data_IF_983267776111
#
_entry.id   IF_983267776111
#
_cell.length_a   1.000
_cell.length_b   1.000
_cell.length_c   1.000
_cell.angle_alpha   90.00
_cell.angle_beta   90.00
_cell.angle_gamma   90.00
#
_symmetry.space_group_name_H-M   'P 1'
#
loop_
_entity.id
_entity.type
_entity.pdbx_description
1 polymer ?
#
# COMPACT_ATOMS: atom_id res chain seq x y z
N UNK A 1 2.59 6.72 -1.26
CA UNK A 1 4.12 6.86 -1.37
C UNK A 1 4.82 5.63 -0.60
N UNK A 2 5.53 5.51 -1.14
CA UNK A 2 6.50 4.44 -0.27
C UNK A 2 7.43 4.73 -0.33
N UNK A 3 8.44 4.44 0.83
CA UNK A 3 9.99 4.92 1.52
C UNK A 3 10.57 4.02 1.45
N UNK A 4 12.07 3.91 1.23
CA UNK A 4 13.02 3.17 1.26
C UNK A 4 13.95 4.00 2.61
N UNK A 5 14.76 3.21 2.99
CA UNK A 5 15.61 3.50 3.94
C UNK A 5 16.49 2.38 3.39
N UNK A 6 17.96 2.97 2.87
CA UNK A 6 19.23 1.66 3.07
C UNK A 6 20.37 2.67 3.67
N UNK A 7 20.99 1.90 4.30
CA UNK A 7 22.15 2.33 4.63
C UNK A 7 23.24 3.24 4.46
N UNK A 8 23.25 3.20 3.17
CA UNK A 8 24.25 3.37 2.32
C UNK A 8 23.99 4.84 2.02
N UNK A 9 23.73 6.39 2.76
CA UNK A 9 23.61 7.89 2.13
C UNK A 9 22.26 8.08 1.08
N UNK A 10 22.41 6.88 0.24
CA UNK A 10 21.06 7.66 -0.91
C UNK A 10 19.29 7.10 -0.27
N UNK A 11 18.78 7.62 -0.39
CA UNK A 11 17.64 7.61 0.01
C UNK A 11 16.66 7.44 -1.19
N UNK A 12 15.75 6.08 -1.50
CA UNK A 12 15.13 6.16 -2.51
C UNK A 12 13.32 6.28 -1.98
N UNK A 13 12.81 7.30 -2.61
CA UNK A 13 11.24 7.53 -2.35
C UNK A 13 10.75 6.86 -3.92
N UNK A 14 9.25 6.33 -3.81
CA UNK A 14 8.48 6.00 -4.46
C UNK A 14 7.13 6.42 -4.50
N UNK A 15 6.81 6.75 -5.49
CA UNK A 15 5.90 7.80 -6.05
C UNK A 15 4.89 6.88 -7.21
N UNK A 16 3.66 7.46 -6.48
CA UNK A 16 2.63 6.45 -7.36
C UNK A 16 1.52 7.67 -7.89
N UNK A 17 1.38 7.76 -9.60
CA UNK A 17 0.72 9.02 -9.90
C UNK A 17 -0.76 8.85 -10.21
N UNK A 18 -1.65 9.41 -10.06
CA UNK A 18 -2.94 9.75 -10.57
C UNK A 18 -2.70 8.96 -12.33
N UNK A 19 -1.54 9.01 -12.90
CA UNK A 19 -1.90 8.32 -14.21
C UNK A 19 -1.73 6.69 -14.18
N UNK A 20 -1.46 5.86 -12.78
CA UNK A 20 -1.06 4.56 -12.58
C UNK A 20 0.42 4.38 -13.36
N UNK A 21 1.48 5.39 -12.92
CA UNK A 21 2.69 5.39 -12.54
C UNK A 21 3.31 5.30 -11.57
N UNK A 22 4.24 4.28 -11.71
CA UNK A 22 5.52 4.08 -10.39
C UNK A 22 7.08 4.71 -10.72
N UNK A 23 6.99 5.78 -9.92
CA UNK A 23 8.25 6.41 -10.00
C UNK A 23 9.15 6.41 -8.74
N UNK A 24 10.29 6.38 -9.25
CA UNK A 24 11.52 6.14 -8.05
C UNK A 24 12.15 7.37 -8.48
N UNK A 25 12.77 7.94 -6.98
CA UNK A 25 13.61 9.46 -7.28
C UNK A 25 14.71 9.48 -6.16
N UNK A 26 16.00 8.97 -6.14
CA UNK A 26 17.14 9.33 -5.44
C UNK A 26 16.71 10.69 -5.01
N UNK A 27 17.01 10.60 -3.29
CA UNK A 27 17.14 11.93 -2.26
C UNK A 27 18.20 12.23 -1.75
N UNK A 28 18.84 13.14 -1.79
CA UNK A 28 17.87 14.81 -1.88
C UNK A 28 17.86 15.29 -3.43
N UNK A 29 18.57 14.94 -4.24
CA UNK A 29 18.22 15.52 -5.57
C UNK A 29 17.47 15.13 -6.92
N UNK A 30 16.22 14.61 -6.30
CA UNK A 30 15.25 13.93 -6.91
C UNK A 30 14.96 13.81 -7.97
N UNK A 31 16.54 12.97 -8.50
CA UNK A 31 16.79 12.34 -9.40
C UNK A 31 15.96 11.21 -10.24
N UNK A 32 14.85 11.44 -10.74
CA UNK A 32 13.93 10.07 -11.33
C UNK A 32 15.18 8.78 -11.83
N UNK A 33 15.09 7.67 -10.91
CA UNK A 33 15.72 6.08 -11.72
C UNK A 33 15.15 5.92 -12.65
N UNK A 34 15.81 5.65 -13.56
CA UNK A 34 14.93 4.66 -14.74
C UNK A 34 15.33 3.05 -14.94
N UNK A 35 16.80 3.13 -14.09
CA UNK A 35 17.26 1.73 -14.11
C UNK A 35 16.60 0.16 -13.24
N UNK A 36 15.77 -0.74 -13.64
CA UNK A 36 15.06 -1.47 -13.45
C UNK A 36 15.99 -2.31 -12.84
N UNK A 37 17.66 -2.57 -12.63
CA UNK A 37 18.37 -2.91 -12.16
C UNK A 37 18.76 -2.77 -10.91
N UNK A 38 18.70 -1.51 -10.79
CA UNK A 38 19.00 -0.94 -9.38
C UNK A 38 17.39 -0.75 -8.97
N UNK A 39 16.35 -0.29 -9.27
CA UNK A 39 15.38 -0.84 -8.78
C UNK A 39 14.88 -2.03 -7.42
N UNK A 40 14.97 -2.97 -8.64
CA UNK A 40 14.65 -4.11 -8.02
C UNK A 40 15.73 -4.87 -6.91
N UNK A 41 16.55 -4.29 -6.52
CA UNK A 41 17.72 -4.29 -4.93
C UNK A 41 17.43 -3.28 -4.23
N UNK A 42 16.51 -2.64 -4.60
CA UNK A 42 15.77 -1.60 -3.37
C UNK A 42 15.16 -2.29 -2.60
N UNK A 43 15.35 -2.00 -1.25
CA UNK A 43 14.75 -2.71 -0.30
C UNK A 43 14.16 -1.39 0.80
N UNK A 44 12.64 -1.51 0.48
CA UNK A 44 11.69 -0.32 0.72
C UNK A 44 11.70 -0.49 2.31
N UNK A 45 11.57 0.64 3.15
CA UNK A 45 11.24 0.33 4.68
C UNK A 45 10.02 0.54 5.27
N UNK A 46 9.44 1.23 3.96
CA UNK A 46 7.21 1.20 3.93
C UNK A 46 7.22 1.03 2.83
N UNK A 47 5.76 0.70 2.70
CA UNK A 47 5.02 0.50 1.40
C UNK A 47 3.02 0.41 1.53
N UNK A 48 3.22 1.59 1.03
CA UNK A 48 1.99 2.24 1.10
C UNK A 48 1.37 2.97 -0.36
N UNK A 49 2.31 1.84 -1.43
CA UNK A 49 1.71 1.93 -2.77
C UNK A 49 0.52 0.87 -2.79
N UNK A 50 -0.17 1.14 -3.55
CA UNK A 50 -1.63 0.34 -4.43
C UNK A 50 -0.63 0.04 -5.50
N UNK A 51 0.34 0.68 -6.09
CA UNK A 51 0.98 0.34 -7.64
C UNK A 51 2.64 -0.77 -6.94
N UNK A 52 2.87 -1.67 -7.62
CA UNK A 52 3.79 -2.68 -7.92
C UNK A 52 3.69 -3.82 -8.22
N UNK A 53 4.47 -4.54 -8.24
CA UNK A 53 4.84 -5.96 -8.94
C UNK A 53 4.24 -6.87 -7.48
N UNK A 54 4.80 -6.63 -5.92
CA UNK A 54 4.39 -7.01 -5.05
C UNK A 54 3.48 -6.96 -4.48
N UNK A 55 2.50 -5.86 -5.16
CA UNK A 55 0.78 -5.26 -4.32
C UNK A 55 0.09 -5.92 -5.65
N UNK A 56 0.58 -6.93 -6.66
CA UNK A 56 -0.56 -6.90 -7.66
C UNK A 56 -2.00 -7.47 -7.85
N UNK A 57 -1.83 -8.45 -6.38
CA UNK A 57 -3.21 -9.13 -6.22
C UNK A 57 -4.07 -8.95 -5.38
N UNK A 58 -3.60 -7.24 -4.94
CA UNK A 58 -4.95 -6.26 -4.29
C UNK A 58 -6.40 -6.04 -5.14
N UNK A 59 -5.78 -6.39 -6.25
CA UNK A 59 -6.64 -5.60 -7.04
C UNK A 59 -7.60 -6.73 -7.59
N UNK A 60 -9.26 -5.94 -7.79
CA UNK A 60 -9.98 -7.05 -7.93
C UNK A 60 -9.97 -7.64 -9.15
N UNK A 61 -11.06 -8.63 -9.47
CA UNK A 61 -11.29 -9.08 -11.27
C UNK A 61 -11.90 -8.03 -12.25
N UNK A 62 -12.94 -7.27 -11.51
CA UNK A 62 -13.30 -6.40 -12.40
C UNK A 62 -12.90 -4.82 -11.47
N UNK A 63 -11.94 -4.50 -11.53
CA UNK A 63 -11.07 -3.48 -10.93
C UNK A 63 -11.08 -2.29 -12.61
N UNK A 64 -12.32 -1.21 -11.91
CA UNK A 64 -11.73 -0.40 -12.96
C UNK A 64 -11.16 0.70 -11.69
N UNK A 65 -9.92 1.52 -12.70
CA UNK A 65 -9.39 2.78 -12.13
C UNK A 65 -10.25 3.22 -10.64
N UNK A 66 -9.26 3.47 -9.30
CA UNK A 66 -9.75 3.76 -8.84
C UNK A 66 -10.76 2.71 -7.38
N UNK A 67 -10.80 1.51 -8.07
CA UNK A 67 -11.91 0.48 -7.07
C UNK A 67 -10.50 0.33 -5.77
N UNK A 68 -8.87 0.35 -5.48
CA UNK A 68 -8.22 0.49 -4.31
C UNK A 68 -7.59 2.19 -4.10
N UNK A 69 -8.01 2.64 -3.17
CA UNK A 69 -7.81 3.57 -2.78
C UNK A 69 -6.25 3.88 -1.97
N UNK A 70 -5.97 2.69 -0.68
CA UNK A 70 -5.29 2.94 -0.24
C UNK A 70 -4.61 1.51 0.09
N UNK A 71 -3.31 1.65 0.12
CA UNK A 71 -1.97 -0.11 0.79
C UNK A 71 -1.57 0.68 2.19
N UNK A 72 -1.25 -0.17 2.80
CA UNK A 72 -0.20 -0.11 4.11
C UNK A 72 0.75 -1.95 3.57
N UNK A 73 1.68 -2.06 3.93
CA UNK A 73 2.17 -3.05 4.49
C UNK A 73 2.39 -3.08 5.77
N UNK A 74 2.59 -4.20 6.70
CA UNK A 74 3.14 -3.84 8.24
C UNK A 74 4.35 -4.12 8.16
N UNK A 75 4.78 -3.67 9.62
CA UNK A 75 5.77 -3.56 9.72
C UNK A 75 6.65 -4.74 10.04
N UNK A 76 6.42 -5.96 9.55
CA UNK A 76 6.84 -7.20 9.76
C UNK A 76 7.12 -7.53 7.92
N UNK A 77 6.22 -7.28 7.42
CA UNK A 77 6.19 -7.31 5.97
C UNK A 77 5.27 -8.48 5.27
N UNK A 78 4.84 -8.95 6.31
CA UNK A 78 4.27 -10.67 5.86
C UNK A 78 3.08 -10.33 5.59
N UNK A 79 2.45 -8.86 5.90
CA UNK A 79 0.63 -8.46 5.19
C UNK A 79 0.77 -7.13 4.11
N UNK A 80 -0.47 -7.17 4.01
CA UNK A 80 -0.73 -5.94 3.42
C UNK A 80 -2.52 -5.83 3.27
N UNK A 81 -2.35 -4.51 3.88
CA UNK A 81 -3.81 -3.66 4.16
C UNK A 81 -4.67 -2.83 2.99
N UNK A 82 -5.55 -3.18 2.39
CA UNK A 82 -5.97 -1.84 1.90
C UNK A 82 -7.47 -1.47 2.02
N UNK A 83 -7.89 -0.43 1.58
CA UNK A 83 -9.59 0.58 1.55
C UNK A 83 -9.66 0.40 0.18
N UNK A 84 -10.71 0.44 -0.14
CA UNK A 84 -11.50 0.49 -1.50
C UNK A 84 -12.67 1.58 -1.38
N UNK A 85 -13.18 1.79 -2.41
CA UNK A 85 -14.73 2.82 -2.88
C UNK A 85 -15.72 2.09 -2.11
N UNK A 86 -15.46 0.97 -2.15
CA UNK A 86 -16.82 0.07 -1.21
C UNK A 86 -16.71 -0.06 0.08
N UNK A 87 -16.04 0.68 1.03
CA UNK A 87 -16.07 0.66 2.31
C UNK A 87 -15.75 -0.70 2.83
N UNK A 88 -14.90 -1.88 1.85
CA UNK A 88 -13.94 -2.84 2.54
C UNK A 88 -13.17 -2.37 2.75
N UNK A 89 -12.36 -2.67 4.04
CA UNK A 89 -11.01 -3.41 4.34
C UNK A 89 -10.74 -4.88 4.03
N UNK A 90 -9.10 -4.96 2.81
CA UNK A 90 -9.02 -6.39 2.53
C UNK A 90 -7.41 -6.39 3.73
N UNK A 91 -7.15 -7.85 4.02
CA UNK A 91 -5.90 -8.21 4.40
C UNK A 91 -5.60 -10.00 3.30
N UNK A 92 -4.23 -9.05 2.97
CA UNK A 92 -3.88 -10.33 1.91
C UNK A 92 -2.03 -10.16 3.03
N UNK A 93 -1.80 -11.66 2.29
CA UNK A 93 -0.64 -11.88 2.20
C UNK A 93 0.38 -10.98 1.64
N UNK A 94 1.67 -10.48 2.31
CA UNK A 94 2.11 -10.12 1.29
C UNK A 94 3.94 -10.72 1.07
N UNK A 95 4.33 -10.39 0.43
CA UNK A 95 4.18 -9.88 -1.05
C UNK A 95 2.90 -10.77 -2.01
N UNK A 96 2.44 -9.91 -2.39
CA UNK A 96 0.70 -10.12 -2.95
C UNK A 96 0.78 -10.40 -4.83
N UNK A 97 1.73 -11.36 -5.33
CA UNK A 97 1.74 -11.09 -6.83
C UNK A 97 1.39 -11.47 -8.08
N UNK A 98 0.78 -12.53 -7.04
CA UNK A 98 -0.55 -13.28 -8.10
C UNK A 98 -2.36 -12.39 -8.14
N UNK A 99 -2.15 -12.23 -9.17
CA UNK A 99 -3.78 -11.11 -9.24
C UNK A 99 -5.11 -11.87 -8.59
N UNK A 100 -5.75 -11.41 -8.18
CA UNK A 100 -6.90 -11.72 -7.67
C UNK A 100 -6.69 -12.51 -6.38
N UNK A 101 -5.82 -12.24 -5.52
CA UNK A 101 -5.68 -12.77 -4.32
C UNK A 101 -6.59 -13.03 -3.38
N UNK A 102 -6.76 -14.23 -2.53
CA UNK A 102 -7.56 -14.87 -1.26
C UNK A 102 -7.24 -13.32 -0.58
N UNK A 103 -8.20 -13.13 0.10
CA UNK A 103 -7.74 -12.02 0.59
C UNK A 103 -9.33 -12.43 2.28
N UNK A 104 -9.04 -11.61 3.51
CA UNK A 104 -10.24 -11.36 4.16
C UNK A 104 -10.59 -10.11 3.75
N UNK A 105 -12.27 -10.37 4.25
CA UNK A 105 -12.38 -8.77 3.82
C UNK A 105 -13.15 -8.62 5.44
N UNK A 106 -13.34 -6.89 5.63
CA UNK A 106 -13.69 -6.89 6.82
C UNK A 106 -14.70 -4.99 6.52
N UNK A 107 -16.00 -5.66 7.03
CA UNK A 107 -16.68 -4.29 6.89
C UNK A 107 -16.98 -3.28 7.85
N UNK A 108 -16.98 -2.49 7.56
CA UNK A 108 -17.39 -1.09 8.85
C UNK A 108 -17.74 -0.37 8.32
N UNK A 109 -17.26 0.46 7.22
CA UNK A 109 -16.85 2.00 6.55
C UNK A 109 -18.20 1.81 5.88
N UNK A 110 -19.24 2.69 6.02
CA UNK A 110 -20.55 3.13 5.12
C UNK A 110 -20.11 4.00 3.48
N UNK A 111 -18.83 4.58 3.41
CA UNK A 111 -18.40 5.05 2.60
C UNK A 111 -16.97 4.70 2.05
N UNK A 112 -16.57 5.23 1.11
CA UNK A 112 -14.88 4.99 0.49
C UNK A 112 -13.86 5.15 1.56
N UNK A 113 -13.35 3.89 2.10
CA UNK A 113 -11.81 3.92 2.81
C UNK A 113 -10.85 5.24 1.93
N UNK A 114 -10.48 6.28 2.62
CA UNK A 114 -9.76 7.41 1.89
C UNK A 114 -8.15 6.87 2.44
N UNK A 115 -7.46 6.25 3.81
CA UNK A 115 -6.58 5.95 3.86
C UNK A 115 -6.34 4.97 4.82
N UNK A 116 -5.26 3.87 4.92
CA UNK A 116 -5.03 2.70 6.15
C UNK A 116 -3.74 2.78 6.50
N UNK A 117 -3.36 2.62 7.57
CA UNK A 117 -2.04 2.41 8.26
C UNK A 117 -1.79 1.17 9.43
N UNK A 118 -1.17 0.58 9.41
CA UNK A 118 -1.14 -0.57 10.31
C UNK A 118 -0.27 0.43 11.61
N UNK A 119 -0.57 0.11 12.86
CA UNK A 119 0.16 0.73 14.24
C UNK A 119 1.55 0.24 14.59
N UNK A 120 2.64 0.68 14.66
CA UNK A 120 3.97 1.04 14.74
C UNK A 120 4.24 -0.95 14.93
N UNK A 121 3.73 -1.44 15.76
CA UNK A 121 3.73 -2.69 16.57
C UNK A 121 3.13 -3.81 15.80
N UNK A 122 2.02 -3.62 14.81
CA UNK A 122 1.56 -4.57 13.79
C UNK A 122 0.23 -5.22 14.87
N UNK A 123 0.03 -4.35 16.14
CA UNK A 123 -1.02 -4.86 16.41
C UNK A 123 -2.47 -4.50 15.99
N UNK A 124 -2.15 -3.47 15.67
CA UNK A 124 -3.95 -2.53 15.16
C UNK A 124 -3.89 -1.96 13.69
N UNK A 125 -4.96 -1.98 12.96
CA UNK A 125 -4.77 -1.22 11.51
C UNK A 125 -6.32 0.13 11.85
N UNK A 126 -5.45 0.81 11.35
CA UNK A 126 -6.19 2.57 11.60
C UNK A 126 -6.85 2.24 9.78
N UNK A 127 -7.70 2.75 10.26
CA UNK A 127 -8.60 2.98 8.55
C UNK A 127 -9.37 4.38 8.86
N UNK A 128 -9.42 5.05 7.93
CA UNK A 128 -9.93 7.05 7.46
C UNK A 128 -11.42 6.24 6.38
N UNK A 129 -12.56 6.33 6.76
CA UNK A 129 -13.76 6.70 5.51
C UNK A 129 -13.85 8.68 5.62
N UNK A 130 -14.23 8.04 4.22
CA UNK A 130 -14.40 9.53 3.86
C UNK A 130 -16.16 9.99 4.06
N UNK A 131 -17.02 9.97 3.48
CA UNK A 131 -18.09 10.52 3.81
C UNK A 131 -18.89 9.95 4.87
N UNK A 132 -18.39 8.77 5.13
CA UNK A 132 -18.79 8.16 6.49
C UNK A 132 -18.54 8.87 8.25
N UNK A 133 -17.55 9.80 7.56
CA UNK A 133 -16.52 10.88 9.13
C UNK A 133 -16.32 9.85 9.61
N UNK A 134 -15.90 8.56 9.73
CA UNK A 134 -15.57 7.62 11.08
C UNK A 134 -13.87 6.99 10.74
N UNK A 135 -13.31 6.95 12.04
CA UNK A 135 -12.06 6.21 12.01
C UNK A 135 -12.59 5.01 12.48
N UNK A 136 -12.03 4.10 11.94
CA UNK A 136 -12.11 2.28 12.61
C UNK A 136 -10.69 1.87 13.53
N UNK A 137 -10.50 1.20 14.60
CA UNK A 137 -9.37 0.08 14.92
C UNK A 137 -9.75 -0.76 14.89
N UNK A 138 -9.03 -1.60 14.35
CA UNK A 138 -9.29 -2.53 13.72
C UNK A 138 -7.94 -3.68 15.04
N UNK A 139 -8.60 -4.78 15.46
CA UNK A 139 -7.40 -5.61 16.12
C UNK A 139 -7.03 -6.83 14.62
N UNK A 140 -5.45 -7.25 14.98
CA UNK A 140 -4.47 -8.16 14.31
C UNK A 140 -4.75 -8.96 15.32
N UNK A 141 -5.02 -10.09 15.17
CA UNK A 141 -4.48 -11.38 15.91
C UNK A 141 -3.54 -12.64 15.71
#
# INVERSE_FOLDING_TARGET
MSVCSDVSLAVCLQVSTGNYKRQVHEMPSGKIVTEQTVIDRITWATWTSILGDEVLGIWPRNADKADVNCACVSHTGLNVVTGDDFGLVKLFDFPCTEKFAKHKRYFGHSAHVTNIRFSYDDKYVISTGGHDSSVFVWKCL
#
